data_IF_596174517410
#
_entry.id   IF_596174517410
#
_cell.length_a   1.000
_cell.length_b   1.000
_cell.length_c   1.000
_cell.angle_alpha   90.00
_cell.angle_beta   90.00
_cell.angle_gamma   90.00
#
_symmetry.space_group_name_H-M   'P 1'
#
loop_
_entity.id
_entity.type
_entity.pdbx_description
1 polymer ?
#
# COMPACT_ATOMS: atom_id res chain seq x y z
N UNK A 1 25.70 37.62 15.72
CA UNK A 1 24.64 37.97 16.27
C UNK A 1 23.70 36.88 15.27
N UNK A 2 22.74 35.67 16.10
CA UNK A 2 22.27 34.41 15.78
C UNK A 2 21.15 34.69 14.57
N UNK A 3 21.30 33.14 13.78
CA UNK A 3 21.03 32.70 12.98
C UNK A 3 19.61 32.93 12.40
N UNK A 4 19.13 32.52 11.46
CA UNK A 4 17.82 32.21 10.98
C UNK A 4 17.73 30.84 10.31
N UNK A 5 17.08 29.93 10.67
CA UNK A 5 17.07 28.87 9.91
C UNK A 5 15.42 29.02 9.79
N UNK A 6 14.52 28.24 8.42
CA UNK A 6 13.62 28.37 7.68
C UNK A 6 13.52 28.27 6.36
N UNK A 7 13.87 27.57 5.99
CA UNK A 7 12.37 26.59 5.37
C UNK A 7 13.31 25.30 4.45
N UNK A 8 13.67 24.10 4.88
CA UNK A 8 13.85 22.98 3.84
C UNK A 8 12.78 21.81 4.02
N UNK A 9 11.50 22.48 4.10
CA UNK A 9 10.39 21.92 3.90
C UNK A 9 9.20 21.58 3.46
N UNK A 10 9.14 21.99 2.18
CA UNK A 10 8.16 22.36 1.38
C UNK A 10 8.11 21.90 0.53
N UNK A 11 8.95 20.79 -0.03
CA UNK A 11 9.36 19.49 -1.05
C UNK A 11 8.39 18.02 -0.95
N UNK A 12 7.83 17.98 0.16
CA UNK A 12 7.43 16.39 0.48
C UNK A 12 5.88 16.44 -0.14
N UNK A 13 5.38 17.79 -0.55
CA UNK A 13 4.19 17.35 -1.16
C UNK A 13 3.38 16.78 -2.41
N UNK A 14 4.76 16.28 -3.44
CA UNK A 14 4.18 16.69 -4.78
C UNK A 14 4.40 14.76 -5.30
N UNK A 15 4.84 14.10 -4.12
CA UNK A 15 4.87 12.41 -4.53
C UNK A 15 3.91 11.61 -4.27
N UNK A 16 2.55 11.59 -3.91
CA UNK A 16 1.39 10.93 -3.80
C UNK A 16 1.29 10.45 -4.84
N UNK A 17 0.86 10.87 -6.12
CA UNK A 17 -0.20 11.05 -7.39
C UNK A 17 0.58 9.93 -8.41
N UNK A 18 1.97 9.73 -8.33
CA UNK A 18 2.57 9.59 -9.92
C UNK A 18 3.34 8.20 -9.81
N UNK A 19 2.77 7.03 -9.26
CA UNK A 19 2.94 5.47 -9.23
C UNK A 19 1.64 4.77 -9.49
N UNK A 20 0.96 5.13 -10.29
CA UNK A 20 0.10 3.95 -11.53
C UNK A 20 1.30 3.29 -12.35
N UNK A 21 2.00 2.90 -12.31
CA UNK A 21 2.67 1.99 -13.10
C UNK A 21 1.74 1.12 -13.90
N UNK A 22 1.20 0.88 -14.51
CA UNK A 22 0.42 0.26 -15.29
C UNK A 22 0.87 -1.57 -15.86
N UNK A 23 0.85 -1.77 -14.16
CA UNK A 23 0.27 -3.47 -14.34
C UNK A 23 -0.83 -3.80 -14.36
N UNK A 24 -1.33 -3.49 -15.96
CA UNK A 24 -2.84 -4.56 -16.30
C UNK A 24 -2.47 -5.97 -15.76
N UNK A 25 -3.08 -6.26 -14.74
CA UNK A 25 -3.20 -7.80 -14.30
C UNK A 25 -4.03 -7.83 -15.22
N UNK A 26 -4.20 -9.04 -16.11
CA UNK A 26 -5.46 -9.13 -16.79
C UNK A 26 -6.50 -9.85 -16.48
N UNK A 27 -7.35 -8.90 -16.93
CA UNK A 27 -9.12 -8.87 -16.24
C UNK A 27 -9.45 -10.23 -16.97
N UNK A 28 -9.38 -11.07 -17.17
CA UNK A 28 -9.59 -12.77 -17.10
C UNK A 28 -10.41 -13.25 -16.28
N UNK A 29 -10.92 -11.84 -15.12
CA UNK A 29 -12.44 -12.84 -14.28
C UNK A 29 -13.34 -11.94 -14.37
N UNK A 30 -14.86 -12.36 -14.64
CA UNK A 30 -15.70 -11.67 -15.13
C UNK A 30 -16.51 -11.85 -13.43
N UNK A 31 -15.70 -10.95 -12.28
CA UNK A 31 -15.88 -10.34 -10.96
C UNK A 31 -16.80 -9.07 -11.05
N UNK A 32 -17.75 -9.45 -10.44
CA UNK A 32 -18.46 -8.22 -9.92
C UNK A 32 -17.42 -7.15 -9.10
N UNK A 33 -17.38 -5.38 -9.55
CA UNK A 33 -16.85 -4.46 -9.12
C UNK A 33 -16.37 -4.79 -7.18
N UNK A 34 -15.58 -5.13 -6.53
CA UNK A 34 -15.30 -5.49 -5.21
C UNK A 34 -15.64 -3.80 -4.14
N UNK A 35 -16.67 -3.32 -4.82
CA UNK A 35 -17.29 -2.15 -3.97
C UNK A 35 -17.02 -2.16 -2.39
N UNK A 36 -16.74 -3.98 -1.88
CA UNK A 36 -16.08 -3.81 -0.51
C UNK A 36 -14.66 -3.42 -0.34
N UNK A 37 -13.84 -4.13 -0.97
CA UNK A 37 -12.40 -3.63 -0.67
C UNK A 37 -12.54 -2.54 -1.33
N UNK A 38 -12.69 -1.93 -2.14
CA UNK A 38 -12.59 -0.03 -2.58
C UNK A 38 -13.26 0.63 -1.34
N UNK A 39 -14.50 0.39 -0.60
CA UNK A 39 -14.93 1.25 0.06
C UNK A 39 -13.65 0.88 1.69
N UNK A 40 -13.36 0.07 2.02
CA UNK A 40 -12.20 -0.32 3.00
C UNK A 40 -10.99 -0.01 3.08
N UNK A 41 -10.54 0.12 1.27
CA UNK A 41 -9.24 0.73 1.33
C UNK A 41 -9.19 2.51 1.63
N UNK A 42 -10.44 2.89 0.51
CA UNK A 42 -10.15 4.65 1.18
C UNK A 42 -10.92 4.85 2.76
N UNK A 43 -11.24 4.29 3.56
CA UNK A 43 -11.66 4.29 4.78
C UNK A 43 -10.27 3.80 5.38
N UNK A 44 -9.50 3.18 5.43
CA UNK A 44 -8.08 2.71 6.09
C UNK A 44 -6.94 3.99 5.50
N UNK A 45 -7.20 4.27 4.24
CA UNK A 45 -6.22 5.60 3.94
C UNK A 45 -6.90 6.75 4.61
N UNK A 46 -8.33 6.93 4.55
CA UNK A 46 -8.56 8.37 5.60
C UNK A 46 -7.84 8.25 7.02
N UNK A 47 -8.14 6.78 7.90
CA UNK A 47 -7.43 6.83 9.27
C UNK A 47 -6.04 7.11 8.92
N UNK A 48 -5.14 6.33 8.12
CA UNK A 48 -3.56 6.97 7.81
C UNK A 48 -2.93 8.12 8.69
N UNK A 49 -3.85 9.44 8.49
CA UNK A 49 -3.29 10.53 8.92
C UNK A 49 -3.98 11.00 10.47
N UNK A 50 -4.36 10.31 10.92
CA UNK A 50 -5.33 10.44 12.63
C UNK A 50 -4.71 8.95 13.05
N UNK A 51 -4.58 8.18 12.99
CA UNK A 51 -4.22 7.10 13.84
C UNK A 51 -3.39 5.79 12.67
N UNK A 52 -2.48 5.70 12.63
CA UNK A 52 -1.35 4.81 12.15
C UNK A 52 -1.62 3.67 12.19
N UNK A 53 -1.91 3.26 13.70
CA UNK A 53 -2.03 1.88 14.39
C UNK A 53 -3.45 1.26 13.78
N UNK A 54 -4.56 2.29 13.99
CA UNK A 54 -5.54 1.90 13.56
C UNK A 54 -5.82 1.68 11.62
N UNK A 55 -5.05 2.42 10.92
CA UNK A 55 -4.98 2.16 9.77
C UNK A 55 -4.66 1.26 9.31
N UNK A 56 -3.37 0.55 10.10
CA UNK A 56 -3.02 -0.71 9.64
C UNK A 56 -3.93 -2.26 10.12
N UNK A 57 -4.59 -1.63 11.34
CA UNK A 57 -5.64 -2.89 11.30
C UNK A 57 -6.46 -2.86 10.33
N UNK A 58 -7.18 -1.43 9.75
CA UNK A 58 -7.76 -1.45 8.72
C UNK A 58 -7.28 -2.00 7.29
N UNK A 59 -6.45 -1.84 7.09
CA UNK A 59 -5.81 -2.72 5.71
C UNK A 59 -5.18 -3.94 5.80
N UNK A 60 -5.21 -4.59 7.08
CA UNK A 60 -5.29 -5.73 7.23
C UNK A 60 -6.57 -6.14 6.45
N UNK A 61 -7.80 -5.61 7.45
CA UNK A 61 -9.28 -6.29 6.64
C UNK A 61 -9.35 -6.02 5.34
N UNK A 62 -8.46 -5.22 4.60
CA UNK A 62 -8.49 -5.36 3.44
C UNK A 62 -8.27 -6.50 2.47
N UNK A 63 -7.22 -6.85 3.19
CA UNK A 63 -6.40 -8.66 3.17
C UNK A 63 -7.23 -10.25 3.29
N UNK A 64 -7.85 -9.63 4.40
CA UNK A 64 -9.04 -10.50 5.03
C UNK A 64 -10.42 -10.21 3.81
N UNK A 65 -10.93 -9.51 3.59
CA UNK A 65 -11.73 -9.64 2.72
C UNK A 65 -11.54 -10.17 0.89
N UNK A 66 -9.87 -9.52 0.59
CA UNK A 66 -9.76 -10.60 -0.23
C UNK A 66 -9.51 -11.76 -0.75
N UNK A 67 -9.84 -12.73 0.84
CA UNK A 67 -10.03 -13.81 0.40
C UNK A 67 -8.96 -14.80 0.30
N UNK A 68 -7.90 -14.49 0.28
CA UNK A 68 -6.49 -15.34 -0.19
C UNK A 68 -6.62 -15.41 -1.59
N UNK A 69 -6.99 -14.75 -2.64
CA UNK A 69 -6.94 -14.25 -3.84
C UNK A 69 -5.90 -13.04 -3.57
N UNK A 70 -4.83 -13.24 -4.96
CA UNK A 70 -4.02 -12.00 -4.84
C UNK A 70 -4.44 -10.91 -6.01
N UNK A 71 -5.35 -9.57 -5.38
CA UNK A 71 -5.63 -8.65 -6.18
C UNK A 71 -4.98 -7.85 -6.23
N UNK A 72 -5.88 -6.56 -6.91
CA UNK A 72 -4.81 -5.13 -6.58
C UNK A 72 -5.29 -4.66 -6.01
N UNK A 73 -6.28 -4.59 -4.66
CA UNK A 73 -6.65 -3.59 -3.23
C UNK A 73 -5.68 -4.24 -2.34
N UNK A 74 -5.56 -5.60 -2.18
CA UNK A 74 -4.34 -6.27 -1.09
C UNK A 74 -3.00 -5.99 -1.39
N UNK A 75 -2.60 -5.75 -2.84
CA UNK A 75 -1.19 -5.19 -3.14
C UNK A 75 -1.28 -3.42 -2.71
N UNK A 76 -2.29 -2.65 -3.38
CA UNK A 76 -2.43 -1.29 -2.67
C UNK A 76 -2.32 -1.13 -1.26
N UNK A 77 -2.63 -2.11 -0.56
CA UNK A 77 -3.27 -2.36 0.90
C UNK A 77 -1.99 -2.56 1.56
N UNK A 78 -1.33 -3.81 1.29
CA UNK A 78 0.52 -3.65 1.65
C UNK A 78 1.04 -2.55 1.64
N UNK A 79 1.29 -1.99 0.31
CA UNK A 79 2.27 -0.78 0.38
C UNK A 79 2.04 -0.19 1.11
N UNK A 80 0.94 0.59 1.21
CA UNK A 80 0.62 1.57 2.62
C UNK A 80 0.77 0.90 3.89
N UNK A 81 1.08 -0.48 4.53
CA UNK A 81 1.24 -0.67 5.51
C UNK A 81 2.45 -1.09 5.67
N UNK A 82 3.52 -0.87 4.69
CA UNK A 82 4.62 -0.72 4.73
C UNK A 82 5.43 0.49 4.84
N UNK A 83 4.57 1.38 4.24
CA UNK A 83 4.89 3.20 4.38
C UNK A 83 4.82 3.32 5.69
N UNK A 84 3.28 2.87 6.58
CA UNK A 84 3.03 3.49 8.07
C UNK A 84 4.03 2.75 8.93
N UNK A 85 4.59 0.83 8.56
CA UNK A 85 5.21 0.75 9.77
C UNK A 85 6.96 1.33 9.55
N UNK A 86 7.05 1.56 8.36
CA UNK A 86 8.73 2.27 7.89
C UNK A 86 8.19 3.86 8.78
N UNK A 87 7.32 4.45 8.90
CA UNK A 87 7.60 6.15 9.59
C UNK A 87 6.82 5.83 11.10
N UNK A 88 6.58 4.66 11.63
CA UNK A 88 6.92 4.29 12.62
C UNK A 88 7.97 3.58 13.72
N UNK A 89 8.92 3.26 12.71
CA UNK A 89 10.56 2.76 13.24
C UNK A 89 9.92 1.32 13.13
N UNK A 90 9.13 0.72 12.82
CA UNK A 90 8.77 -0.77 13.26
C UNK A 90 9.28 -1.95 12.03
N UNK A 91 10.34 -1.59 11.85
CA UNK A 91 11.17 -2.51 10.98
C UNK A 91 10.96 -3.74 10.75
N UNK A 92 10.77 -4.29 11.83
CA UNK A 92 10.36 -5.77 12.10
C UNK A 92 9.16 -6.53 10.80
N UNK A 93 7.94 -5.45 11.01
CA UNK A 93 7.04 -5.44 10.83
C UNK A 93 6.62 -5.76 9.43
N UNK A 94 7.92 -4.20 9.21
CA UNK A 94 7.25 -3.82 7.50
C UNK A 94 7.96 -4.90 6.55
N UNK A 95 9.22 -5.11 7.45
CA UNK A 95 9.86 -6.64 6.51
C UNK A 95 8.68 -7.90 6.21
N UNK A 96 8.23 -8.05 7.20
CA UNK A 96 6.90 -9.12 7.40
C UNK A 96 6.22 -8.44 6.09
N UNK A 97 5.60 -7.61 6.28
CA UNK A 97 4.89 -6.88 5.08
C UNK A 97 5.20 -6.70 3.29
N UNK A 98 6.62 -6.35 3.49
CA UNK A 98 7.40 -6.57 2.12
C UNK A 98 7.44 -7.69 1.77
N UNK A 99 7.75 -9.01 2.74
CA UNK A 99 8.05 -10.33 2.04
C UNK A 99 6.60 -10.97 1.71
N UNK A 100 5.28 -9.87 2.15
CA UNK A 100 4.10 -10.78 1.73
C UNK A 100 3.56 -10.44 -0.09
N UNK A 101 4.15 -8.64 0.10
CA UNK A 101 3.90 -7.93 -0.70
C UNK A 101 4.33 -8.59 -2.20
N UNK A 102 5.87 -9.07 -2.18
CA UNK A 102 6.91 -10.01 -3.33
C UNK A 102 6.23 -11.08 -3.37
N UNK A 103 4.95 -11.59 -2.88
CA UNK A 103 4.12 -12.99 -3.26
C UNK A 103 2.94 -12.39 -4.50
N UNK A 104 2.36 -11.03 -3.98
CA UNK A 104 1.94 -10.60 -5.62
C UNK A 104 2.18 -10.60 -6.48
N UNK A 105 3.62 -10.00 -7.04
CA UNK A 105 4.84 -10.14 -8.27
C UNK A 105 4.79 -11.27 -8.38
N UNK A 106 5.19 -12.29 -7.73
CA UNK A 106 5.61 -13.76 -8.33
C UNK A 106 4.69 -14.43 -9.68
N UNK A 107 2.95 -13.88 -9.19
CA UNK A 107 2.55 -14.13 -10.21
C UNK A 107 2.05 -13.21 -11.50
N UNK A 108 2.50 -12.14 -11.27
CA UNK A 108 2.56 -11.26 -12.62
C UNK A 108 4.03 -11.29 -13.23
N UNK A 109 5.09 -11.35 -12.57
CA UNK A 109 6.49 -11.81 -13.57
C UNK A 109 6.46 -12.81 -14.01
N UNK A 110 6.47 -12.83 -15.14
CA UNK A 110 6.65 -14.03 -16.56
C UNK A 110 8.21 -14.48 -16.20
N UNK A 111 9.04 -15.19 -15.94
CA UNK A 111 10.20 -15.56 -15.74
C UNK A 111 10.27 -15.20 -17.58
N UNK A 112 11.22 -14.52 -17.95
CA UNK A 112 11.53 -14.36 -19.49
C UNK A 112 13.16 -15.30 -19.28
N UNK A 113 12.68 -16.36 -20.13
CA UNK A 113 13.88 -16.72 -20.28
C UNK A 113 15.18 -15.93 -20.81
N UNK A 114 16.05 -16.21 -20.22
CA UNK A 114 17.57 -16.32 -21.37
C UNK A 114 18.52 -17.18 -20.23
#
# INVERSE_FOLDING_TARGET
IYRSKMSDVEDDFMCEEEEDYGLEYSEDSNSEPDVDLENQYYNSKALKEDDPKAALASFQKVLELEGGEKGEWGFKALKQMIKINFKLNNYQEMMVRYKQLLTYIKSAVTRNHS
#
